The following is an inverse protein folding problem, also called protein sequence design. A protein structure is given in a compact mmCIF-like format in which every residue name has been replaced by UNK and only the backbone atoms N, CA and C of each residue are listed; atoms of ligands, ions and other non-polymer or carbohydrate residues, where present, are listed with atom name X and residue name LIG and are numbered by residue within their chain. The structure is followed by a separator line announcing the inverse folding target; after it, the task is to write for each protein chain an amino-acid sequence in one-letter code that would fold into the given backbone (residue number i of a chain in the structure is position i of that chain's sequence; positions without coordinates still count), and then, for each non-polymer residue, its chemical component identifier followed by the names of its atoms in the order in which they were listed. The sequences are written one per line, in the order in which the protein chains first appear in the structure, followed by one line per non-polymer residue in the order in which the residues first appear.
data_IF_587016256411
#
_entry.id   IF_587016256411
#
_cell.length_a   1.000
_cell.length_b   1.000
_cell.length_c   1.000
_cell.angle_alpha   90.00
_cell.angle_beta   90.00
_cell.angle_gamma   90.00
#
_symmetry.space_group_name_H-M   'P 1'
#
loop_
_entity.id
_entity.type
_entity.pdbx_description
1 polymer ?
#
# COMPACT_ATOMS: atom_id res chain seq x y z
N UNK A 1 22.61 21.44 -10.74
CA UNK A 1 22.12 19.92 -10.88
C UNK A 1 20.30 20.52 -10.66
N UNK A 2 19.57 20.05 -11.34
CA UNK A 2 18.23 20.44 -11.47
C UNK A 2 17.42 19.93 -9.81
N UNK A 3 17.08 20.63 -8.91
CA UNK A 3 15.93 20.09 -7.98
C UNK A 3 14.83 19.33 -9.22
N UNK A 4 15.28 18.22 -8.95
CA UNK A 4 13.76 17.22 -9.45
C UNK A 4 12.80 18.18 -8.50
N UNK A 5 11.59 18.24 -9.32
CA UNK A 5 10.27 18.90 -9.17
C UNK A 5 9.69 17.94 -8.09
N UNK A 6 9.60 18.25 -6.53
CA UNK A 6 9.22 18.14 -5.14
C UNK A 6 8.44 16.75 -6.12
N UNK A 7 8.63 15.60 -5.53
CA UNK A 7 7.63 14.28 -5.92
C UNK A 7 6.64 14.20 -5.81
N UNK A 8 6.12 14.72 -7.30
CA UNK A 8 4.38 14.58 -6.43
C UNK A 8 3.61 13.61 -5.77
N UNK A 9 4.22 12.62 -5.27
CA UNK A 9 3.88 11.62 -3.92
C UNK A 9 3.53 12.58 -2.87
N UNK A 10 4.77 13.18 -2.65
CA UNK A 10 5.04 14.32 -1.81
C UNK A 10 4.18 15.25 -1.02
N UNK A 11 4.19 16.04 -2.49
CA UNK A 11 2.92 17.12 -2.44
C UNK A 11 1.36 16.44 -2.35
N UNK A 12 0.76 14.94 -2.86
CA UNK A 12 0.26 14.54 -2.48
C UNK A 12 -0.37 14.59 -1.62
N UNK A 13 0.68 14.23 -0.35
CA UNK A 13 0.90 13.76 1.22
C UNK A 13 0.61 14.76 1.67
N UNK A 14 1.04 16.22 1.14
CA UNK A 14 0.76 17.15 2.00
C UNK A 14 -0.49 17.39 2.32
N UNK A 15 -1.65 17.04 1.58
CA UNK A 15 -3.22 16.98 1.70
C UNK A 15 -4.09 16.25 2.08
N UNK A 16 -2.67 15.23 2.98
CA UNK A 16 -3.89 14.38 3.82
C UNK A 16 -4.83 14.77 4.77
N UNK A 17 -4.29 15.92 5.60
CA UNK A 17 -4.92 16.72 6.43
C UNK A 17 -6.52 17.17 6.38
N UNK A 18 -6.07 17.82 4.88
CA UNK A 18 -7.55 18.70 4.27
C UNK A 18 -8.23 17.44 3.49
N UNK A 19 -8.00 16.22 3.14
CA UNK A 19 -8.47 15.48 2.58
C UNK A 19 -9.75 14.39 3.71
N UNK A 20 -8.61 14.01 4.95
CA UNK A 20 -9.47 13.68 5.83
C UNK A 20 -10.66 14.64 6.47
N UNK A 21 -10.04 15.59 6.53
CA UNK A 21 -11.74 16.82 6.83
C UNK A 21 -12.72 16.40 5.82
N UNK A 22 -12.39 16.89 4.50
CA UNK A 22 -13.11 16.76 3.65
C UNK A 22 -14.13 15.54 3.86
N UNK A 23 -13.37 14.17 3.80
CA UNK A 23 -14.40 12.94 4.07
C UNK A 23 -15.35 12.94 5.35
N UNK A 24 -14.69 13.82 6.65
CA UNK A 24 -15.41 13.68 7.53
C UNK A 24 -16.50 14.73 7.88
N UNK A 25 -16.57 15.92 6.59
CA UNK A 25 -18.08 16.45 6.67
C UNK A 25 -18.59 16.27 5.72
N UNK A 26 -18.33 15.40 4.83
CA UNK A 26 -18.90 14.39 3.94
C UNK A 26 -19.88 13.43 4.61
N UNK A 27 -18.86 12.96 5.45
CA UNK A 27 -20.21 11.74 5.97
C UNK A 27 -20.79 12.18 7.35
N UNK A 28 -20.65 13.78 7.53
CA UNK A 28 -21.68 14.22 8.63
C UNK A 28 -22.74 15.28 7.58
N UNK A 29 -22.85 15.66 6.12
CA UNK A 29 -23.40 15.79 5.28
C UNK A 29 -25.13 15.54 5.01
N UNK A 30 -25.66 16.13 5.64
CA UNK A 30 -27.46 15.40 5.36
C UNK A 30 -27.61 15.89 3.77
N UNK A 31 -27.29 16.67 2.98
CA UNK A 31 -27.33 17.72 1.63
C UNK A 31 -26.34 16.32 0.96
N UNK A 32 -25.66 15.49 1.38
CA UNK A 32 -24.51 14.40 0.37
C UNK A 32 -25.31 13.30 0.45
N UNK A 33 -25.50 12.63 -0.86
CA UNK A 33 -26.05 11.47 -1.19
C UNK A 33 -25.83 10.10 0.02
N UNK A 34 -26.55 9.31 0.32
CA UNK A 34 -26.23 8.75 1.40
C UNK A 34 -25.05 7.57 0.96
N UNK A 35 -24.84 7.27 -0.13
CA UNK A 35 -23.85 6.44 -0.76
C UNK A 35 -22.29 7.27 -0.71
N UNK A 36 -22.42 8.57 -0.96
CA UNK A 36 -21.49 9.13 -0.46
C UNK A 36 -20.91 9.52 0.67
N UNK A 37 -21.76 9.08 1.58
CA UNK A 37 -21.52 9.50 3.20
C UNK A 37 -21.01 7.88 3.76
N UNK A 38 -21.81 6.87 3.24
CA UNK A 38 -21.34 5.92 3.18
C UNK A 38 -19.53 4.90 3.07
N UNK A 39 -19.17 5.62 1.33
CA UNK A 39 -18.19 5.68 1.18
C UNK A 39 -16.82 6.44 2.10
N UNK A 40 -17.51 7.75 2.53
CA UNK A 40 -16.31 8.57 3.41
C UNK A 40 -16.42 8.31 4.65
N UNK A 41 -17.51 7.34 5.31
CA UNK A 41 -17.21 6.29 6.64
C UNK A 41 -15.81 5.47 6.42
N UNK A 42 -16.41 4.60 5.32
CA UNK A 42 -15.46 3.39 5.05
C UNK A 42 -13.98 3.74 4.96
N UNK A 43 -13.82 5.00 3.71
CA UNK A 43 -12.46 5.57 3.97
C UNK A 43 -11.65 5.90 5.03
N UNK A 44 -12.63 6.41 5.94
CA UNK A 44 -11.59 6.61 7.32
C UNK A 44 -11.87 5.58 8.19
N UNK A 45 -12.65 4.58 8.24
CA UNK A 45 -11.97 3.50 9.09
C UNK A 45 -10.93 2.52 8.29
N UNK A 46 -10.95 2.28 7.28
CA UNK A 46 -10.03 1.45 6.64
C UNK A 46 -8.40 1.84 6.72
N UNK A 47 -8.36 3.34 7.14
CA UNK A 47 -7.41 4.48 6.99
C UNK A 47 -7.10 4.23 9.00
N UNK A 48 -8.00 4.62 9.46
CA UNK A 48 -7.93 4.26 11.22
C UNK A 48 -7.18 2.90 11.72
N UNK A 49 -8.01 1.78 10.81
CA UNK A 49 -8.49 0.20 11.89
C UNK A 49 -7.51 -0.54 10.92
N UNK A 50 -7.18 -0.38 9.28
CA UNK A 50 -6.55 -1.14 8.40
C UNK A 50 -8.27 -1.64 8.11
N UNK A 51 -8.04 -2.41 6.78
CA UNK A 51 -8.62 -3.20 5.75
C UNK A 51 -8.61 -4.84 6.69
N UNK A 52 -10.02 -5.67 6.45
CA UNK A 52 -10.18 -7.11 6.74
C UNK A 52 -8.83 -7.75 6.42
N UNK A 53 -7.94 -8.41 7.21
CA UNK A 53 -6.96 -9.20 6.54
C UNK A 53 -7.80 -10.20 5.64
N UNK A 54 -7.46 -9.97 4.21
CA UNK A 54 -7.25 -10.60 2.96
C UNK A 54 -6.83 -11.91 3.29
N UNK A 55 -7.72 -13.47 3.08
CA UNK A 55 -7.19 -14.67 2.89
C UNK A 55 -6.21 -14.47 1.83
N UNK A 56 -4.58 -14.49 1.87
CA UNK A 56 -4.24 -15.28 0.55
C UNK A 56 -4.19 -16.41 -0.06
N UNK A 57 -4.98 -16.36 -0.89
CA UNK A 57 -5.14 -18.01 -1.51
C UNK A 57 -3.52 -18.41 -2.64
N UNK A 58 -3.51 -19.76 -2.46
CA UNK A 58 -2.41 -20.44 -2.98
C UNK A 58 -2.13 -20.51 -4.15
N UNK A 59 -3.52 -21.34 -4.75
CA UNK A 59 -3.57 -21.86 -5.93
C UNK A 59 -4.92 -21.99 -6.43
N UNK A 60 -5.79 -20.38 -5.77
CA UNK A 60 -7.03 -20.21 -6.46
C UNK A 60 -8.26 -21.04 -5.98
N UNK A 61 -8.32 -22.09 -4.78
CA UNK A 61 -9.04 -23.05 -4.44
C UNK A 61 -9.20 -22.80 -2.86
N UNK A 62 -8.31 -22.16 -2.38
CA UNK A 62 -7.89 -21.42 -0.61
C UNK A 62 -6.81 -22.37 -0.26
N UNK A 63 -6.14 -22.82 -1.10
CA UNK A 63 -4.58 -23.78 -0.23
C UNK A 63 -3.75 -22.61 -0.14
N UNK A 64 -2.75 -23.69 0.47
CA UNK A 64 -1.66 -22.87 1.22
C UNK A 64 -0.71 -22.04 0.24
N UNK A 65 0.15 -20.84 0.18
CA UNK A 65 0.83 -20.32 -0.50
C UNK A 65 2.06 -21.19 -0.22
N UNK A 66 2.37 -21.52 -1.75
CA UNK A 66 3.67 -22.15 -2.13
C UNK A 66 5.01 -21.33 -2.34
N UNK A 67 5.43 -20.73 -1.31
CA UNK A 67 6.75 -19.95 -1.13
C UNK A 67 8.15 -20.78 -1.53
N UNK A 68 8.12 -20.51 -2.85
CA UNK A 68 9.76 -21.29 -3.59
C UNK A 68 10.98 -20.92 -2.75
N UNK A 69 11.72 -21.42 -2.09
CA UNK A 69 13.08 -20.71 -1.60
C UNK A 69 13.64 -21.33 -2.42
N UNK A 70 14.78 -20.05 -3.22
CA UNK A 70 15.63 -20.73 -3.86
C UNK A 70 16.81 -20.17 -3.06
N UNK A 71 17.49 -21.59 -2.98
CA UNK A 71 19.12 -21.23 -2.52
C UNK A 71 19.66 -21.37 -3.36
N UNK A 72 20.70 -20.54 -3.89
CA UNK A 72 21.80 -20.77 -5.07
C UNK A 72 23.11 -20.65 -4.23
N UNK A 73 24.41 -21.79 -4.34
CA UNK A 73 25.25 -21.81 -3.99
C UNK A 73 26.97 -22.19 -5.06
N UNK A 74 26.96 -20.53 -5.11
CA UNK A 74 28.11 -20.50 -6.56
C UNK A 74 29.55 -20.55 -5.61
N UNK A 75 30.10 -21.66 -6.35
CA UNK A 75 31.43 -22.02 -6.43
C UNK A 75 32.38 -20.79 -7.01
N UNK A 76 33.44 -20.63 -6.65
CA UNK A 76 34.04 -19.47 -7.44
C UNK A 76 35.68 -19.98 -6.91
N UNK A 77 36.31 -20.36 -8.33
CA UNK A 77 37.42 -20.83 -8.59
C UNK A 77 38.27 -19.42 -8.04
N UNK A 78 39.03 -19.47 -7.27
CA UNK A 78 40.24 -18.74 -6.60
C UNK A 78 40.78 -18.59 -7.87
N UNK A 79 41.31 -17.53 -8.16
CA UNK A 79 42.45 -16.77 -9.47
C UNK A 79 43.93 -17.28 -8.83
N UNK A 80 44.24 -18.71 -9.64
CA UNK A 80 46.05 -18.42 -8.68
C UNK A 80 46.59 -16.82 -9.12
N UNK A 81 46.85 -16.54 -8.06
CA UNK A 81 48.54 -16.11 -8.18
C UNK A 81 49.85 -16.99 -8.04
N UNK A 82 49.80 -17.05 -9.56
CA UNK A 82 51.33 -17.59 -9.69
C UNK A 82 52.05 -16.84 -9.31
N UNK A 83 52.96 -16.88 -8.13
CA UNK A 83 54.23 -16.81 -7.98
C UNK A 83 55.73 -16.75 -9.32
#
# INVERSE_FOLDING_TARGET
MAKTPTDIRSLARGHTEGALATLASIMHSEEAAPAARVAAANALLDRGWGKPAQPVDGDGEGGPVSILHKIERVIVQPSNSDG
#
